data_IF_411311880624
#
_entry.id   IF_411311880624
#
_cell.length_a   1.000
_cell.length_b   1.000
_cell.length_c   1.000
_cell.angle_alpha   90.00
_cell.angle_beta   90.00
_cell.angle_gamma   90.00
#
_symmetry.space_group_name_H-M   'P 1'
#
loop_
_entity.id
_entity.type
_entity.pdbx_description
1 polymer ?
#
# COMPACT_ATOMS: atom_id res chain seq x y z
N UNK A 1 8.11 -19.79 -1.36
CA UNK A 1 7.58 -18.77 -2.40
C UNK A 1 7.82 -17.15 -1.85
N UNK A 2 8.58 -16.80 -2.75
CA UNK A 2 9.08 -15.21 -2.34
C UNK A 2 8.12 -14.66 -2.29
N UNK A 3 7.82 -14.04 -1.34
CA UNK A 3 6.50 -12.52 -1.80
C UNK A 3 6.84 -11.45 -2.88
N UNK A 4 6.00 -10.95 -3.24
CA UNK A 4 6.49 -9.85 -4.18
C UNK A 4 6.50 -9.05 -3.29
N UNK A 5 7.40 -7.56 -3.79
CA UNK A 5 7.36 -6.62 -2.11
C UNK A 5 7.08 -5.43 -3.20
N UNK A 6 6.17 -5.14 -3.36
CA UNK A 6 5.41 -4.28 -4.32
C UNK A 6 6.18 -3.04 -4.26
N UNK A 7 6.37 -2.38 -3.19
CA UNK A 7 7.01 -1.45 -2.68
C UNK A 7 8.14 -1.49 -3.49
N UNK A 8 9.26 -2.22 -3.70
CA UNK A 8 10.50 -2.15 -4.48
C UNK A 8 10.30 -2.05 -6.14
N UNK A 9 9.14 -2.72 -6.75
CA UNK A 9 8.82 -2.82 -8.02
C UNK A 9 9.00 -1.37 -8.82
N UNK A 10 10.07 -1.05 -10.16
CA UNK A 10 9.51 0.08 -10.15
C UNK A 10 8.75 0.57 -10.88
N UNK A 11 8.37 -0.18 -12.28
CA UNK A 11 6.66 -0.16 -12.70
C UNK A 11 5.48 0.28 -11.77
N UNK A 12 5.42 -1.02 -10.28
CA UNK A 12 4.26 -0.14 -9.41
C UNK A 12 4.67 1.51 -8.86
N UNK A 13 5.91 1.32 -8.87
CA UNK A 13 6.58 2.91 -8.48
C UNK A 13 6.09 4.13 -9.24
N UNK A 14 6.33 4.18 -10.34
CA UNK A 14 5.96 4.36 -11.37
C UNK A 14 4.62 4.80 -11.86
N UNK A 15 3.71 3.76 -11.81
CA UNK A 15 2.35 3.90 -11.93
C UNK A 15 1.54 5.01 -10.74
N UNK A 16 2.25 4.65 -9.33
CA UNK A 16 1.84 5.21 -8.54
C UNK A 16 2.10 6.47 -8.45
N UNK A 17 3.41 6.94 -8.99
CA UNK A 17 3.50 8.28 -9.20
C UNK A 17 2.64 9.28 -10.90
N UNK A 18 1.99 8.54 -11.57
CA UNK A 18 1.05 8.63 -12.60
C UNK A 18 -0.40 8.92 -11.91
N UNK A 19 -0.23 8.70 -11.13
CA UNK A 19 -1.71 8.04 -10.39
C UNK A 19 -2.17 9.13 -9.51
N UNK A 20 -1.27 8.87 -8.63
CA UNK A 20 -1.55 9.32 -6.98
C UNK A 20 -0.49 10.92 -6.55
N UNK A 21 0.49 10.65 -7.67
CA UNK A 21 1.77 11.92 -7.51
C UNK A 21 2.95 11.51 -6.50
N UNK A 22 2.78 10.17 -6.05
CA UNK A 22 3.33 9.30 -5.13
C UNK A 22 3.97 8.41 -5.34
N UNK A 23 5.20 7.79 -5.07
CA UNK A 23 5.68 6.78 -5.34
C UNK A 23 4.94 5.61 -4.54
N UNK A 24 4.97 6.03 -3.74
CA UNK A 24 4.62 4.37 -2.50
C UNK A 24 3.32 4.52 -2.20
N UNK A 25 2.23 4.70 -2.28
CA UNK A 25 0.93 4.76 -1.98
C UNK A 25 0.06 3.88 -2.69
N UNK A 26 0.33 3.78 -4.19
CA UNK A 26 -0.37 2.46 -4.90
C UNK A 26 0.19 0.94 -4.09
N UNK A 27 1.80 0.36 -3.92
CA UNK A 27 2.03 0.11 -3.21
C UNK A 27 1.09 -0.47 -1.61
N UNK A 28 1.37 0.41 -1.02
CA UNK A 28 1.21 0.57 0.40
C UNK A 28 -0.58 0.11 0.16
N UNK A 29 -1.92 0.88 -0.96
CA UNK A 29 -3.15 0.28 -0.81
C UNK A 29 -3.49 -0.54 -1.37
N UNK A 30 -2.48 -1.40 -2.41
CA UNK A 30 -2.68 -3.19 -2.40
C UNK A 30 -2.34 -3.66 -1.22
N UNK A 31 -0.68 -3.81 -0.43
CA UNK A 31 -0.61 -4.63 0.54
C UNK A 31 -2.10 -4.27 1.61
N UNK A 32 -2.79 -3.17 1.75
CA UNK A 32 -3.61 -2.96 2.73
C UNK A 32 -4.86 -3.81 2.10
N UNK A 33 -5.30 -3.69 0.96
CA UNK A 33 -6.26 -4.29 0.56
C UNK A 33 -6.38 -5.92 0.19
N UNK A 34 -4.87 -6.53 0.71
CA UNK A 34 -4.88 -7.86 0.36
C UNK A 34 -4.32 -8.17 2.14
N UNK A 35 -4.69 -7.62 3.10
CA UNK A 35 -4.39 -7.64 4.03
C UNK A 35 -5.67 -8.45 4.71
N UNK A 36 -6.24 -8.80 6.21
CA UNK A 36 -7.11 -9.14 6.69
C UNK A 36 -7.94 -8.15 7.11
N UNK A 37 -7.71 -6.80 6.64
CA UNK A 37 -8.69 -5.76 7.43
C UNK A 37 -7.66 -4.64 8.33
N UNK A 38 -7.40 -5.58 9.14
CA UNK A 38 -6.72 -4.28 10.33
C UNK A 38 -4.96 -4.82 9.69
N UNK A 39 -4.31 -3.29 9.75
CA UNK A 39 -2.84 -3.41 9.24
C UNK A 39 -2.45 -2.42 10.49
N UNK A 40 -0.55 -2.44 10.63
CA UNK A 40 -0.30 -1.52 11.73
C UNK A 40 0.92 -1.55 10.68
N UNK A 41 1.76 -0.27 10.94
CA UNK A 41 3.09 0.57 10.20
C UNK A 41 3.84 -0.27 10.23
N UNK A 42 4.39 -1.31 11.36
CA UNK A 42 5.58 -2.15 11.24
C UNK A 42 5.38 -2.98 10.36
N UNK A 43 3.64 -3.99 10.53
CA UNK A 43 3.95 -4.99 9.48
C UNK A 43 3.57 -4.16 8.04
N UNK A 44 3.17 -3.28 7.66
CA UNK A 44 3.25 -2.64 6.62
C UNK A 44 4.95 -2.39 5.52
N UNK A 45 5.48 -1.99 6.99
CA UNK A 45 7.07 -1.43 6.47
C UNK A 45 7.62 -3.01 6.09
N UNK A 46 7.45 -3.54 6.65
CA UNK A 46 8.24 -5.14 6.29
C UNK A 46 7.58 -6.29 4.99
N UNK A 47 6.30 -5.71 4.77
CA UNK A 47 5.86 -6.32 3.28
C UNK A 47 5.98 -5.63 2.45
N UNK A 48 5.94 -4.08 2.63
CA UNK A 48 6.81 -3.03 1.35
C UNK A 48 8.00 -3.00 1.45
N UNK A 49 8.79 -3.71 2.30
CA UNK A 49 10.59 -3.91 1.96
C UNK A 49 10.81 -2.46 2.50
N UNK A 50 10.92 -1.58 3.29
CA UNK A 50 10.96 -0.33 3.83
C UNK A 50 11.50 -0.49 4.83
N UNK A 51 12.44 0.41 5.09
CA UNK A 51 13.89 0.53 6.42
C UNK A 51 12.72 0.99 7.70
N UNK A 52 11.98 1.83 7.20
CA UNK A 52 11.36 2.37 8.22
C UNK A 52 10.29 3.00 8.28
N UNK A 53 8.93 3.25 9.27
CA UNK A 53 7.92 3.45 9.30
C UNK A 53 6.99 4.12 9.20
N UNK A 54 8.39 5.40 9.30
CA UNK A 54 8.16 6.86 9.23
C UNK A 54 7.94 7.06 7.88
N UNK A 55 8.02 6.75 6.61
CA UNK A 55 7.96 6.59 5.45
C UNK A 55 6.55 6.58 5.41
N UNK A 56 5.66 6.06 5.84
CA UNK A 56 4.21 5.55 5.37
C UNK A 56 3.70 6.32 6.41
N UNK A 57 3.81 6.77 7.24
CA UNK A 57 3.22 8.49 8.22
C UNK A 57 2.32 8.89 7.73
N UNK A 58 2.48 9.97 6.43
CA UNK A 58 2.08 10.91 5.84
C UNK A 58 1.01 9.80 4.80
N UNK A 59 1.53 9.12 3.82
CA UNK A 59 0.54 8.14 2.89
C UNK A 59 -0.66 7.61 3.98
N UNK A 60 -0.20 6.69 5.39
CA UNK A 60 -1.67 6.30 6.34
C UNK A 60 -2.48 7.38 6.33
N UNK A 61 -1.94 8.65 7.29
CA UNK A 61 -2.71 9.92 7.54
C UNK A 61 -3.95 10.07 6.18
N UNK A 62 -2.74 10.59 4.92
CA UNK A 62 -3.62 10.61 3.89
C UNK A 62 -5.11 9.65 3.44
N UNK A 63 -4.60 8.39 3.77
CA UNK A 63 -6.34 7.56 3.67
C UNK A 63 -6.87 8.10 4.79
N UNK A 64 -6.27 8.11 6.10
CA UNK A 64 -7.86 8.37 7.43
C UNK A 64 -8.30 9.95 6.62
N UNK A 65 -7.99 10.07 6.59
CA UNK A 65 -8.01 11.59 5.79
C UNK A 65 -9.53 11.71 5.01
N UNK A 66 -9.13 10.32 3.73
CA UNK A 66 -10.00 10.41 2.79
C UNK A 66 -10.89 9.33 2.86
N UNK A 67 -11.18 8.88 4.37
CA UNK A 67 -12.06 7.88 4.76
C UNK A 67 -11.71 6.61 4.64
N UNK A 68 -10.89 6.10 3.92
CA UNK A 68 -10.59 4.52 3.47
C UNK A 68 -9.79 3.96 4.64
N UNK A 69 -9.03 4.60 5.68
CA UNK A 69 -8.89 4.18 6.97
C UNK A 69 -9.47 4.64 8.19
N UNK A 70 -9.63 3.79 9.05
CA UNK A 70 -9.65 4.32 10.34
C UNK A 70 -8.29 3.99 11.61
N UNK A 71 -8.14 5.02 11.87
CA UNK A 71 -7.28 4.96 13.26
C UNK A 71 -7.93 4.14 14.30
N UNK A 72 -6.83 3.50 14.96
CA UNK A 72 -7.54 2.84 16.32
C UNK A 72 -6.11 2.74 16.98
N UNK A 73 -6.44 3.38 18.41
CA UNK A 73 -5.56 3.35 19.38
C UNK A 73 -5.63 1.92 20.23
N UNK A 74 -4.77 1.27 20.18
CA UNK A 74 -4.78 -0.02 20.83
C UNK A 74 -4.14 0.15 22.26
N UNK A 75 -3.68 -1.06 22.46
CA UNK A 75 -2.94 -1.32 24.06
C UNK A 75 -1.26 -0.82 23.72
N UNK A 76 -0.99 -0.13 25.18
CA UNK A 76 0.19 0.00 25.12
C UNK A 76 0.82 0.79 24.31
N UNK A 77 -0.17 2.19 23.57
CA UNK A 77 0.16 3.15 22.56
C UNK A 77 0.41 2.21 21.31
N UNK A 78 0.01 1.47 20.85
CA UNK A 78 0.17 0.63 19.48
C UNK A 78 -1.20 1.30 18.62
N UNK A 79 -0.55 1.87 17.83
CA UNK A 79 -1.92 2.37 16.53
C UNK A 79 -1.71 1.49 15.61
N UNK A 80 -2.88 1.16 15.00
CA UNK A 80 -3.38 0.22 14.01
C UNK A 80 -4.18 0.91 12.93
N UNK A 81 -4.41 0.10 11.78
CA UNK A 81 -5.67 1.01 10.40
C UNK A 81 -6.55 0.28 10.59
N UNK A 82 -7.87 0.39 10.22
CA UNK A 82 -8.47 -0.30 9.72
C UNK A 82 -9.35 0.21 8.49
N UNK A 83 -9.05 -1.11 7.73
CA UNK A 83 -9.68 -0.71 6.44
C UNK A 83 -11.43 -0.32 6.40
N UNK A 84 -11.86 0.33 5.87
CA UNK A 84 -13.12 1.08 5.56
C UNK A 84 -12.99 0.27 4.04
N UNK A 85 -14.85 -0.27 3.93
CA UNK A 85 -15.02 -0.47 2.74
C UNK A 85 -14.85 0.37 1.36
N UNK A 86 -14.59 -0.12 0.29
CA UNK A 86 -14.26 0.81 -0.92
C UNK A 86 -13.97 0.19 -1.61
N UNK A 87 -14.52 0.49 -3.00
CA UNK A 87 -14.03 0.44 -4.34
C UNK A 87 -12.68 1.02 -4.62
N UNK A 88 -12.28 1.25 -4.07
CA UNK A 88 -10.39 1.78 -4.07
C UNK A 88 -9.40 0.79 -3.42
N UNK A 89 -9.71 -0.03 -2.60
CA UNK A 89 -8.93 -1.65 -2.79
C UNK A 89 -8.67 -2.11 -3.65
N UNK A 90 -9.89 -2.90 -4.57
CA UNK A 90 -10.05 -3.17 -5.93
C UNK A 90 -9.28 -2.38 -6.42
N UNK A 91 -9.32 -1.55 -6.96
CA UNK A 91 -8.80 -0.16 -8.22
C UNK A 91 -6.59 -0.77 -7.60
N UNK A 92 -6.50 -0.47 -6.14
CA UNK A 92 -5.06 -0.45 -6.07
C UNK A 92 -4.74 -1.63 -6.84
N UNK A 93 -5.73 -2.89 -6.68
CA UNK A 93 -4.92 -4.83 -6.88
C UNK A 93 -5.18 -4.08 -8.44
N UNK A 94 -6.04 -3.91 -9.34
CA UNK A 94 -5.91 -3.78 -10.54
C UNK A 94 -4.71 -2.96 -11.22
N UNK A 95 -4.60 -1.88 -10.71
CA UNK A 95 -3.72 -0.54 -10.95
C UNK A 95 -2.27 -1.81 -10.61
N UNK A 96 -2.25 -2.35 -9.63
CA UNK A 96 -0.89 -3.20 -9.38
C UNK A 96 -0.57 -4.17 -10.80
N UNK A 97 -2.05 -4.78 -11.01
CA UNK A 97 -1.82 -6.07 -12.02
C UNK A 97 -1.36 -5.46 -13.26
N UNK A 98 -1.95 -3.89 -13.33
CA UNK A 98 -1.90 -3.27 -15.19
C UNK A 98 -0.08 -3.27 -14.96
N UNK A 99 0.61 -2.86 -13.74
CA UNK A 99 2.07 -2.42 -13.78
C UNK A 99 3.19 -3.60 -14.32
N UNK A 100 2.09 -4.71 -13.12
CA UNK A 100 3.14 -5.97 -13.70
C UNK A 100 3.09 -6.67 -15.24
N UNK A 101 1.76 -6.34 -15.66
CA UNK A 101 1.57 -7.18 -17.14
C UNK A 101 2.28 -6.01 -17.80
N UNK A 102 2.68 -4.90 -17.85
CA UNK A 102 3.43 -3.83 -18.25
C UNK A 102 4.65 -4.56 -18.37
N UNK A 103 5.50 -4.62 -17.19
CA UNK A 103 6.56 -5.24 -17.27
C UNK A 103 6.90 -6.59 -18.04
N UNK A 104 6.12 -7.34 -18.08
CA UNK A 104 5.80 -8.57 -18.91
C UNK A 104 5.95 -8.42 -20.27
N UNK A 105 5.24 -8.14 -20.66
CA UNK A 105 5.16 -7.02 -21.93
C UNK A 105 6.69 -6.34 -22.09
N UNK A 106 7.30 -5.88 -21.60
CA UNK A 106 8.71 -5.06 -21.67
C UNK A 106 9.52 -6.06 -21.62
N UNK A 107 9.88 -7.01 -21.38
CA UNK A 107 10.50 -7.92 -21.47
C UNK A 107 10.88 -9.02 -22.72
N UNK A 108 9.67 -9.15 -23.11
CA UNK A 108 9.38 -8.99 -24.39
C UNK A 108 9.89 -9.03 -25.79
#
# INVERSE_FOLDING_TARGET
>A
MSSVSYGLSPQVQELSEIMFGQRHRLALMAAIAQSDGIVNPSELADILGFRAQSSLQMPLKRLVDAGLLTRISGLEGRVYYRREDSHAWAFALELVARALTSEDAATQ
#
